data_IF_851715406012
#
_entry.id   IF_851715406012
#
_cell.length_a   1.000
_cell.length_b   1.000
_cell.length_c   1.000
_cell.angle_alpha   90.00
_cell.angle_beta   90.00
_cell.angle_gamma   90.00
#
_symmetry.space_group_name_H-M   'P 1'
#
loop_
_entity.id
_entity.type
_entity.pdbx_description
1 polymer ?
#
# COMPACT_ATOMS: atom_id res chain seq x y z
N UNK A 1 -10.68 -80.29 2.15
CA UNK A 1 -11.45 -80.18 1.17
C UNK A 1 -12.72 -78.59 0.98
N UNK A 2 -12.85 -78.49 -0.50
CA UNK A 2 -13.87 -77.34 -0.52
C UNK A 2 -14.48 -75.87 0.09
N UNK A 3 -14.12 -75.30 -1.17
CA UNK A 3 -14.24 -73.50 -1.42
C UNK A 3 -16.03 -73.30 -1.19
N UNK A 4 -16.40 -71.85 -0.68
CA UNK A 4 -17.12 -71.63 -1.11
C UNK A 4 -16.66 -69.43 -0.65
N UNK A 5 -16.32 -69.01 -1.50
CA UNK A 5 -17.13 -68.24 -2.25
C UNK A 5 -18.09 -67.08 -2.17
N UNK A 6 -18.07 -66.16 -2.51
CA UNK A 6 -18.82 -64.70 -2.10
C UNK A 6 -18.88 -63.90 -0.65
N UNK A 7 -18.76 -62.47 -0.87
CA UNK A 7 -19.43 -61.80 -2.01
C UNK A 7 -19.00 -60.27 -1.37
N UNK A 8 -18.04 -59.48 -1.91
CA UNK A 8 -18.20 -57.99 -2.01
C UNK A 8 -18.70 -57.25 -0.72
N UNK A 9 -17.81 -57.00 0.31
CA UNK A 9 -18.52 -55.68 0.77
C UNK A 9 -17.38 -54.63 0.75
N UNK A 10 -16.63 -53.68 -0.33
CA UNK A 10 -16.09 -52.61 -0.10
C UNK A 10 -16.21 -51.68 0.57
N UNK A 11 -16.80 -51.39 1.67
CA UNK A 11 -16.60 -50.29 2.31
C UNK A 11 -15.25 -49.79 2.50
N UNK A 12 -15.21 -49.50 1.58
CA UNK A 12 -14.28 -48.02 1.37
C UNK A 12 -14.42 -47.10 2.89
N UNK A 13 -13.83 -47.72 3.98
CA UNK A 13 -12.99 -46.44 5.17
C UNK A 13 -12.34 -45.78 4.29
N UNK A 14 -12.73 -44.46 3.83
CA UNK A 14 -11.92 -43.52 3.45
C UNK A 14 -11.08 -43.25 4.11
N UNK A 15 -10.06 -43.38 4.54
CA UNK A 15 -9.21 -42.77 4.99
C UNK A 15 -8.60 -41.40 5.08
N UNK A 16 -9.13 -40.69 5.56
CA UNK A 16 -9.14 -39.40 5.23
C UNK A 16 -7.71 -39.03 6.06
N UNK A 17 -7.00 -39.34 4.58
CA UNK A 17 -5.45 -39.35 5.31
C UNK A 17 -5.73 -37.46 5.89
N UNK A 18 -6.16 -36.73 6.43
CA UNK A 18 -5.57 -35.20 7.12
C UNK A 18 -4.00 -35.35 7.04
N UNK A 19 -3.44 -35.22 5.81
CA UNK A 19 -2.45 -34.75 6.18
C UNK A 19 -2.56 -33.04 6.97
N UNK A 20 -1.88 -33.53 8.15
CA UNK A 20 -1.74 -32.46 8.98
C UNK A 20 -0.27 -32.28 8.70
N UNK A 21 -0.39 -30.91 7.75
CA UNK A 21 0.67 -30.19 7.38
C UNK A 21 1.16 -29.78 8.56
N UNK A 22 2.31 -30.07 9.25
CA UNK A 22 3.45 -29.07 10.21
C UNK A 22 3.38 -28.19 9.80
N UNK A 23 2.81 -26.91 10.66
CA UNK A 23 3.29 -25.51 10.53
C UNK A 23 4.45 -25.67 11.21
N UNK A 24 5.49 -25.65 10.32
CA UNK A 24 7.33 -25.63 10.92
C UNK A 24 7.14 -24.20 10.98
N UNK A 25 6.91 -23.80 12.64
CA UNK A 25 7.39 -22.64 13.13
C UNK A 25 8.45 -21.93 12.13
N UNK A 26 7.90 -20.56 11.81
CA UNK A 26 8.92 -19.82 11.10
C UNK A 26 9.77 -18.51 11.86
N UNK A 27 11.04 -19.70 11.72
CA UNK A 27 12.75 -19.31 12.25
C UNK A 27 12.23 -17.43 12.41
N UNK A 28 12.50 -16.85 13.72
CA UNK A 28 12.14 -15.06 13.50
C UNK A 28 13.37 -14.77 12.29
N UNK A 29 12.47 -14.66 10.99
CA UNK A 29 13.39 -13.48 10.21
C UNK A 29 13.57 -12.24 10.99
N UNK A 30 14.96 -12.12 10.82
CA UNK A 30 15.58 -10.51 11.46
C UNK A 30 15.46 -9.39 10.60
N UNK A 31 14.46 -8.70 10.68
CA UNK A 31 14.19 -7.44 10.00
C UNK A 31 14.92 -6.16 9.84
N UNK A 32 15.94 -6.06 9.17
CA UNK A 32 16.59 -5.02 9.04
C UNK A 32 15.93 -3.98 8.86
N UNK A 33 16.02 -2.77 9.70
CA UNK A 33 15.54 -1.61 9.77
C UNK A 33 16.55 -0.33 8.89
N UNK A 34 16.60 0.78 7.79
CA UNK A 34 17.32 1.27 7.57
C UNK A 34 17.16 3.02 7.35
N UNK A 35 17.80 3.55 8.02
CA UNK A 35 17.11 4.92 7.55
C UNK A 35 18.25 5.71 6.19
N UNK A 36 16.83 5.40 4.98
CA UNK A 36 17.14 6.24 4.26
C UNK A 36 17.51 7.71 4.14
N UNK A 37 18.17 8.73 3.76
CA UNK A 37 18.37 9.56 3.44
C UNK A 37 18.92 10.31 1.94
N UNK A 38 18.55 11.23 1.22
CA UNK A 38 19.15 11.72 -0.07
C UNK A 38 19.22 12.89 0.06
N UNK A 39 20.18 14.03 -0.68
CA UNK A 39 20.15 15.15 -0.44
C UNK A 39 20.48 16.13 -2.20
N UNK A 40 19.64 16.82 -2.42
CA UNK A 40 20.10 17.77 -3.07
C UNK A 40 21.94 18.24 -3.73
N UNK A 41 22.09 18.74 -4.80
CA UNK A 41 23.65 19.22 -5.28
C UNK A 41 23.77 19.98 -3.59
N UNK A 42 23.33 20.90 -3.75
CA UNK A 42 22.99 22.18 -3.04
C UNK A 42 23.56 21.86 -1.13
N UNK A 43 23.25 20.14 -0.67
CA UNK A 43 23.45 19.59 0.16
C UNK A 43 22.10 19.70 0.96
N UNK A 44 20.80 20.67 0.39
CA UNK A 44 19.74 20.40 1.25
C UNK A 44 18.82 19.03 1.43
N UNK A 45 18.10 18.44 1.93
CA UNK A 45 17.65 17.45 2.25
C UNK A 45 16.17 17.03 0.77
N UNK A 46 16.32 16.06 0.63
CA UNK A 46 15.73 15.93 -0.76
C UNK A 46 14.31 14.70 -0.40
N UNK A 47 15.06 13.82 0.39
CA UNK A 47 14.19 12.90 0.77
C UNK A 47 14.67 12.07 1.99
N UNK A 48 13.82 11.54 3.09
CA UNK A 48 14.42 10.67 4.38
C UNK A 48 12.73 9.45 4.06
N UNK A 49 13.53 8.57 4.70
CA UNK A 49 12.51 7.55 5.11
C UNK A 49 12.93 6.41 5.87
N UNK A 50 12.18 5.39 5.78
CA UNK A 50 13.21 3.97 6.23
C UNK A 50 12.36 3.00 5.53
N UNK A 51 13.75 2.06 5.21
CA UNK A 51 13.47 0.90 4.73
C UNK A 51 13.21 -0.63 5.72
N UNK A 52 12.84 -1.37 5.32
CA UNK A 52 12.48 -2.76 5.79
C UNK A 52 13.10 -3.94 4.64
N UNK A 53 14.21 -4.35 4.77
CA UNK A 53 14.69 -5.38 4.46
C UNK A 53 14.80 -5.05 2.89
N UNK A 54 15.12 -3.59 2.30
CA UNK A 54 15.77 -3.21 1.10
C UNK A 54 14.58 -2.33 0.58
N UNK A 55 13.15 -2.31 1.58
CA UNK A 55 11.96 -2.03 0.54
C UNK A 55 11.48 -0.41 2.09
N UNK A 56 10.86 0.25 1.06
CA UNK A 56 10.26 1.58 1.86
C UNK A 56 9.42 1.15 2.59
N UNK A 57 8.93 1.64 4.44
CA UNK A 57 8.39 1.27 4.83
C UNK A 57 8.41 2.47 6.03
N UNK A 58 7.11 2.82 6.55
CA UNK A 58 6.36 3.51 7.45
C UNK A 58 6.84 4.87 6.48
N UNK A 59 6.55 5.85 7.08
CA UNK A 59 6.11 7.48 6.66
C UNK A 59 7.59 7.92 5.86
N UNK A 60 7.34 8.13 5.05
CA UNK A 60 8.32 8.90 4.16
C UNK A 60 8.36 10.13 3.52
N UNK A 61 9.18 11.13 3.51
CA UNK A 61 9.38 12.42 3.20
C UNK A 61 9.92 13.04 2.08
N UNK A 62 9.26 13.35 0.88
CA UNK A 62 9.99 14.48 0.11
C UNK A 62 10.58 15.82 0.43
N UNK A 63 10.90 16.51 -0.51
CA UNK A 63 11.30 17.80 0.27
C UNK A 63 11.78 18.87 -1.36
N UNK A 64 10.62 20.16 -1.45
CA UNK A 64 11.62 20.79 -2.50
C UNK A 64 12.85 21.07 -2.33
N UNK A 65 13.50 21.49 -3.28
CA UNK A 65 15.07 22.41 -3.21
C UNK A 65 14.95 23.67 -1.96
N UNK A 66 13.53 24.18 -1.88
CA UNK A 66 14.01 25.37 -0.84
C UNK A 66 13.47 24.60 -0.01
N UNK A 67 13.42 23.35 0.48
CA UNK A 67 13.15 22.73 1.82
C UNK A 67 12.11 22.57 2.57
N UNK A 68 11.04 22.93 1.74
CA UNK A 68 9.44 22.97 2.59
C UNK A 68 9.16 21.08 1.93
N UNK A 69 8.11 20.33 2.73
CA UNK A 69 7.86 19.27 2.45
C UNK A 69 6.91 19.30 1.19
N UNK A 70 7.12 18.49 0.18
CA UNK A 70 6.66 18.17 -1.36
C UNK A 70 5.53 17.50 -1.33
N UNK A 71 5.69 16.29 -0.54
CA UNK A 71 4.80 14.79 -0.53
C UNK A 71 5.61 14.16 0.98
N UNK A 72 4.25 14.18 1.71
CA UNK A 72 4.30 13.05 2.58
C UNK A 72 3.30 11.93 2.66
N UNK A 73 3.69 10.36 2.38
CA UNK A 73 3.49 9.19 2.53
C UNK A 73 3.76 8.03 3.49
N UNK A 74 2.76 7.17 3.36
CA UNK A 74 2.89 5.91 4.11
C UNK A 74 3.58 4.92 3.51
N UNK A 75 4.67 3.83 3.66
CA UNK A 75 4.79 2.83 2.78
C UNK A 75 4.91 1.52 3.26
N UNK A 76 3.65 0.37 2.68
CA UNK A 76 4.72 -0.94 3.23
C UNK A 76 4.93 -1.85 2.04
N UNK A 77 6.42 -2.39 2.78
CA UNK A 77 7.08 -3.33 2.06
C UNK A 77 7.16 -2.54 0.38
N UNK A 78 7.78 -1.16 0.76
CA UNK A 78 7.90 -1.06 -0.74
C UNK A 78 6.72 -0.38 -1.46
N UNK A 79 5.21 -0.67 -1.61
CA UNK A 79 4.13 0.04 -1.77
C UNK A 79 3.85 0.75 -0.88
N UNK A 80 3.11 1.72 -2.01
CA UNK A 80 2.57 3.14 -0.93
C UNK A 80 1.20 2.84 -0.56
N UNK A 81 0.91 3.22 0.57
CA UNK A 81 -0.14 2.63 1.62
C UNK A 81 -0.64 3.68 2.97
N UNK A 82 -1.92 3.94 2.74
CA UNK A 82 -2.32 4.96 3.78
C UNK A 82 -2.12 6.45 3.59
N UNK A 83 -2.88 7.16 4.54
CA UNK A 83 -2.76 8.31 4.34
C UNK A 83 -1.64 8.72 3.30
N UNK A 84 -1.64 10.22 2.28
CA UNK A 84 -0.68 10.70 1.89
C UNK A 84 -1.47 12.30 2.02
N UNK A 85 -0.31 13.29 1.72
CA UNK A 85 0.12 14.31 1.60
C UNK A 85 0.81 15.12 0.77
N UNK A 86 0.40 16.23 -0.02
CA UNK A 86 0.95 16.55 -0.99
C UNK A 86 0.70 18.12 -0.82
N UNK A 87 1.58 18.67 -1.02
CA UNK A 87 1.83 20.48 -0.72
C UNK A 87 2.13 21.16 -2.00
N UNK A 88 2.07 22.31 -1.78
CA UNK A 88 2.84 23.33 -2.65
C UNK A 88 4.10 23.87 -2.07
N UNK A 89 5.14 24.30 -3.04
CA UNK A 89 5.90 24.82 -2.65
C UNK A 89 6.30 26.06 -1.71
N UNK A 90 5.18 26.25 -1.76
CA UNK A 90 4.76 27.70 -0.58
C UNK A 90 4.77 26.99 0.97
N UNK A 91 4.56 25.86 0.83
CA UNK A 91 4.24 24.80 1.84
C UNK A 91 2.84 24.75 2.53
N UNK A 92 1.71 25.25 1.47
CA UNK A 92 0.68 25.08 1.90
C UNK A 92 0.25 23.59 1.18
N UNK A 93 -1.09 23.14 1.98
CA UNK A 93 -1.59 21.84 1.42
C UNK A 93 -2.13 21.80 -0.55
N UNK A 94 -1.74 20.90 -0.86
CA UNK A 94 -2.73 20.68 -2.38
C UNK A 94 -3.02 20.14 -2.22
N UNK A 95 -3.20 18.12 -1.80
CA UNK A 95 -4.11 17.28 -1.74
C UNK A 95 -3.89 16.57 -0.87
N UNK A 96 -4.71 15.75 0.01
CA UNK A 96 -4.74 14.98 0.66
C UNK A 96 -5.70 13.92 0.45
N UNK A 97 -5.33 12.58 0.62
CA UNK A 97 -6.11 11.36 0.64
C UNK A 97 -5.37 10.02 0.77
N UNK A 98 -5.99 8.83 0.57
CA UNK A 98 -5.33 7.68 0.76
C UNK A 98 -4.69 6.49 -0.36
N UNK A 99 -3.74 6.38 -0.22
CA UNK A 99 -3.28 5.26 -1.32
C UNK A 99 -3.69 3.77 -0.54
N UNK A 100 -4.39 2.76 -1.58
CA UNK A 100 -4.20 1.43 -0.88
C UNK A 100 -3.80 0.55 -2.02
N UNK A 101 -2.71 -0.05 -2.20
CA UNK A 101 -2.17 -1.26 -2.75
C UNK A 101 -1.57 -0.81 -3.86
N UNK A 102 -0.80 0.65 -3.52
CA UNK A 102 0.20 1.25 -4.36
C UNK A 102 -1.06 2.26 -5.47
N UNK A 103 -2.24 2.09 -4.95
CA UNK A 103 -3.02 2.61 -6.19
C UNK A 103 -4.29 3.65 -4.79
N UNK A 104 -4.11 5.07 -5.23
CA UNK A 104 -5.20 5.85 -4.69
C UNK A 104 -6.20 5.29 -4.77
N UNK A 105 -7.11 5.72 -3.29
CA UNK A 105 -8.25 4.86 -3.04
C UNK A 105 -9.19 6.28 -1.92
N UNK A 106 -10.24 6.19 -2.38
CA UNK A 106 -11.60 6.83 -1.70
C UNK A 106 -11.72 8.42 -1.80
N UNK A 107 -11.88 9.61 -0.86
CA UNK A 107 -11.91 10.75 -1.00
C UNK A 107 -10.50 11.47 -1.29
N UNK A 108 -10.30 12.37 -1.84
CA UNK A 108 -9.15 13.08 -2.55
C UNK A 108 -9.46 14.70 -2.08
N UNK A 109 -9.16 15.34 -1.31
CA UNK A 109 -9.40 16.36 -1.03
C UNK A 109 -8.02 17.47 -1.83
N UNK A 110 -8.64 18.43 -1.97
CA UNK A 110 -7.91 19.36 -3.03
C UNK A 110 -7.86 20.79 -2.48
N UNK A 111 -7.15 21.48 -2.51
CA UNK A 111 -6.98 23.12 -2.01
C UNK A 111 -6.42 23.87 -3.12
N UNK A 112 -6.64 24.92 -2.92
CA UNK A 112 -6.00 25.90 -3.99
C UNK A 112 -4.49 26.29 -3.70
N UNK A 113 -3.50 27.31 -4.00
CA UNK A 113 -2.15 27.76 -3.88
C UNK A 113 -2.47 28.70 -2.75
N UNK A 114 -3.55 29.41 -2.51
CA UNK A 114 -4.24 30.28 -1.40
C UNK A 114 -4.35 29.97 -0.20
N UNK A 115 -4.47 28.15 -0.09
CA UNK A 115 -4.89 27.26 0.93
C UNK A 115 -6.68 27.36 1.20
N UNK A 116 -7.49 28.05 0.10
CA UNK A 116 -8.65 27.42 0.07
C UNK A 116 -8.98 26.09 -0.48
N UNK A 117 -10.10 25.70 0.40
CA UNK A 117 -10.62 24.29 -0.02
C UNK A 117 -11.21 24.72 -1.71
N UNK A 118 -10.54 23.54 -2.53
CA UNK A 118 -11.06 23.58 -3.65
C UNK A 118 -12.18 22.70 -3.94
N UNK A 119 -11.76 21.30 -3.80
CA UNK A 119 -12.92 20.60 -3.83
C UNK A 119 -12.36 19.03 -3.32
N UNK A 120 -13.60 18.20 -3.90
CA UNK A 120 -13.21 16.91 -3.23
C UNK A 120 -13.66 15.74 -4.24
N UNK A 121 -12.56 14.54 -4.79
CA UNK A 121 -12.94 13.77 -5.68
C UNK A 121 -13.12 12.31 -4.68
N UNK A 122 -14.33 11.84 -5.27
CA UNK A 122 -13.90 9.78 -4.82
C UNK A 122 -13.43 9.27 -6.06
N UNK A 123 -11.86 8.71 -5.99
CA UNK A 123 -11.61 8.07 -7.16
C UNK A 123 -12.25 6.51 -7.53
N UNK A 124 -12.65 5.74 -6.17
CA UNK A 124 -13.06 4.58 -6.72
C UNK A 124 -14.46 5.03 -7.02
N UNK A 125 -15.44 5.96 -7.26
CA UNK A 125 -16.63 6.46 -8.18
C UNK A 125 -15.83 6.41 -9.70
N UNK A 126 -15.22 7.36 -9.83
CA UNK A 126 -14.32 7.96 -10.89
C UNK A 126 -14.05 6.92 -11.70
N UNK A 127 -13.14 5.72 -11.08
CA UNK A 127 -12.78 4.65 -11.52
C UNK A 127 -13.96 3.27 -12.13
N UNK A 128 -14.82 3.52 -11.55
CA UNK A 128 -15.83 2.55 -11.20
C UNK A 128 -17.43 2.27 -12.75
N UNK A 129 -17.46 3.22 -12.95
CA UNK A 129 -17.97 3.69 -14.95
C UNK A 129 -18.96 4.83 -15.05
N UNK A 130 -19.21 5.20 -15.97
CA UNK A 130 -19.68 5.71 -16.67
C UNK A 130 -20.73 7.19 -16.47
N UNK A 131 -19.83 7.71 -15.04
CA UNK A 131 -20.86 8.87 -15.19
C UNK A 131 -19.81 9.91 -15.74
N UNK A 132 -20.22 10.19 -16.77
CA UNK A 132 -19.53 11.29 -17.83
C UNK A 132 -19.62 12.81 -17.38
N UNK A 133 -19.81 13.12 -16.35
CA UNK A 133 -20.33 14.37 -15.71
C UNK A 133 -19.27 15.50 -14.45
N UNK A 134 -18.21 14.94 -14.66
CA UNK A 134 -17.06 15.06 -13.41
C UNK A 134 -15.53 15.21 -14.09
N UNK A 135 -15.54 16.32 -15.63
CA UNK A 135 -14.11 16.94 -15.69
C UNK A 135 -14.58 17.85 -16.23
N UNK A 136 -15.37 18.49 -15.18
CA UNK A 136 -15.57 20.08 -15.64
C UNK A 136 -14.79 21.20 -15.06
N UNK A 137 -13.05 20.89 -15.03
CA UNK A 137 -12.09 21.41 -14.98
C UNK A 137 -11.83 22.14 -16.65
N UNK A 138 -12.73 23.09 -16.82
CA UNK A 138 -12.45 24.22 -17.27
C UNK A 138 -11.48 25.29 -16.78
#
# INVERSE_FOLDING_TARGET
>A
MRKLLYVMAILAISSCSSKEEEKKAAEPKEYIKETQVEYYPDGKLKLEGNTVNGKAHGVWKYYYENGFVWSEGKFRHGVREGNTKIYYENGKKRMQGQYKEGSQSGWWLVWNKDGSFADSINVDLALSGNDSLLLGLK
#
